data_IF_051169764836
#
_entry.id   IF_051169764836
#
_cell.length_a   1.000
_cell.length_b   1.000
_cell.length_c   1.000
_cell.angle_alpha   90.00
_cell.angle_beta   90.00
_cell.angle_gamma   90.00
#
_symmetry.space_group_name_H-M   'P 1'
#
loop_
_entity.id
_entity.type
_entity.pdbx_description
1 polymer ?
#
# COMPACT_ATOMS: atom_id res chain seq x y z
N UNK A 1 10.19 17.31 -11.58
CA UNK A 1 11.07 16.82 -10.40
C UNK A 1 9.50 15.99 -9.65
N UNK A 2 9.21 15.03 -10.38
CA UNK A 2 8.01 14.34 -9.74
C UNK A 2 8.19 14.22 -8.37
N UNK A 3 7.87 14.60 -7.01
CA UNK A 3 8.52 14.08 -6.07
C UNK A 3 7.85 12.85 -5.53
N UNK A 4 8.02 11.46 -5.73
CA UNK A 4 7.47 10.37 -5.16
C UNK A 4 8.07 10.25 -3.45
N UNK A 5 6.57 10.24 -2.79
CA UNK A 5 7.01 9.89 -1.48
C UNK A 5 6.79 8.76 -1.27
N UNK A 6 7.75 8.13 -0.43
CA UNK A 6 7.14 6.54 -0.22
C UNK A 6 7.68 6.72 1.25
N UNK A 7 5.99 6.30 2.13
CA UNK A 7 5.74 6.64 3.16
C UNK A 7 5.74 4.76 4.25
N UNK A 8 6.06 4.29 3.52
CA UNK A 8 6.13 2.95 4.14
C UNK A 8 7.50 2.10 3.85
N UNK A 9 8.38 1.69 4.81
CA UNK A 9 9.52 0.79 5.01
C UNK A 9 9.82 0.88 5.98
N UNK A 10 9.30 1.49 6.56
CA UNK A 10 9.97 1.44 8.39
C UNK A 10 8.86 1.27 9.68
N UNK A 11 7.79 2.04 9.51
CA UNK A 11 6.76 2.21 10.40
C UNK A 11 4.98 2.40 9.58
N UNK A 12 4.46 1.52 9.70
CA UNK A 12 3.41 1.12 9.15
C UNK A 12 2.19 2.13 9.60
N UNK A 13 2.11 1.57 10.84
CA UNK A 13 1.34 2.11 11.89
C UNK A 13 1.32 3.87 11.73
N UNK A 14 2.76 3.99 12.03
CA UNK A 14 2.48 5.97 12.08
C UNK A 14 2.20 6.55 10.80
N UNK A 15 2.88 5.96 9.47
CA UNK A 15 2.21 6.60 8.34
C UNK A 15 0.80 6.73 8.01
N UNK A 16 -0.12 5.39 8.23
CA UNK A 16 -1.10 5.21 8.84
C UNK A 16 -1.86 6.58 9.48
N UNK A 17 -1.17 6.84 10.60
CA UNK A 17 -1.87 7.63 11.54
C UNK A 17 -1.69 8.86 10.75
N UNK A 18 -0.40 9.16 10.01
CA UNK A 18 0.28 10.74 9.96
C UNK A 18 -0.68 11.07 8.50
N UNK A 19 -1.42 10.27 7.57
CA UNK A 19 -2.26 10.11 6.71
C UNK A 19 -3.66 10.93 7.43
N UNK A 20 -3.69 10.54 8.23
CA UNK A 20 -5.14 10.21 8.71
C UNK A 20 -5.75 11.88 9.38
N UNK A 21 -4.32 12.46 9.70
CA UNK A 21 -4.10 13.94 10.44
C UNK A 21 -4.38 14.77 9.00
N UNK A 22 -3.95 14.07 7.71
CA UNK A 22 -3.30 15.04 6.97
C UNK A 22 -4.56 14.82 5.59
N UNK A 23 -5.09 14.02 5.89
CA UNK A 23 -5.83 13.71 4.66
C UNK A 23 -7.27 12.52 4.59
N UNK A 24 -8.49 12.76 5.56
CA UNK A 24 -8.91 11.96 5.94
C UNK A 24 -9.52 11.27 4.92
N UNK A 25 -10.12 11.96 3.51
CA UNK A 25 -10.88 11.19 2.75
C UNK A 25 -9.53 10.11 2.06
N UNK A 26 -8.98 10.67 2.51
CA UNK A 26 -6.82 9.82 1.22
C UNK A 26 -7.09 8.67 2.48
N UNK A 27 -7.13 8.75 4.04
CA UNK A 27 -7.55 7.34 4.95
C UNK A 27 -8.63 6.44 4.57
N UNK A 28 -9.50 7.08 4.63
CA UNK A 28 -10.81 6.28 4.29
C UNK A 28 -10.15 5.29 3.11
N UNK A 29 -9.95 6.08 2.18
CA UNK A 29 -9.60 5.32 0.69
C UNK A 29 -8.55 3.96 1.04
N UNK A 30 -7.55 4.57 1.51
CA UNK A 30 -6.32 3.40 1.91
C UNK A 30 -6.75 2.50 2.71
N UNK A 31 -7.45 2.62 4.08
CA UNK A 31 -7.66 1.49 4.80
C UNK A 31 -8.67 0.87 4.40
N UNK A 32 -10.16 1.45 3.80
CA UNK A 32 -10.71 0.78 3.30
C UNK A 32 -10.28 -0.37 1.68
N UNK A 33 -9.37 -0.55 1.37
CA UNK A 33 -8.89 -0.72 0.10
C UNK A 33 -7.50 -1.79 0.52
N UNK A 34 -7.01 -1.30 1.62
CA UNK A 34 -6.16 -2.31 2.26
C UNK A 34 -6.67 -3.73 2.74
N UNK A 35 -8.33 -3.50 3.36
CA UNK A 35 -8.90 -3.97 4.05
C UNK A 35 -9.69 -5.32 2.90
N UNK A 36 -9.56 -4.44 1.98
CA UNK A 36 -10.45 -5.46 0.79
C UNK A 36 -9.13 -6.10 -0.23
N UNK A 37 -7.91 -6.09 0.36
CA UNK A 37 -6.88 -7.07 -0.57
C UNK A 37 -7.06 -8.35 0.05
N UNK A 38 -6.69 -9.40 -0.70
CA UNK A 38 -6.47 -10.76 -0.57
C UNK A 38 -4.88 -10.83 -1.36
N UNK A 39 -4.77 -12.17 -0.73
CA UNK A 39 -3.39 -12.91 -1.52
C UNK A 39 -3.54 -12.99 -2.81
N UNK A 40 -4.55 -12.89 -3.79
CA UNK A 40 -4.64 -12.98 -4.91
C UNK A 40 -4.41 -11.21 -6.07
N UNK A 41 -4.33 -10.22 -4.76
CA UNK A 41 -4.23 -9.11 -5.45
C UNK A 41 -3.32 -8.24 -6.13
N UNK A 42 -3.10 -7.54 -6.64
CA UNK A 42 -1.77 -6.44 -7.10
C UNK A 42 -1.50 -8.10 -8.44
N UNK A 43 0.18 -7.22 -8.97
CA UNK A 43 0.63 -7.83 -9.95
C UNK A 43 2.17 -8.10 -9.18
N UNK A 44 2.38 -9.26 -9.47
CA UNK A 44 4.07 -9.43 -9.43
C UNK A 44 4.95 -8.59 -9.89
N UNK A 45 5.83 -7.86 -9.00
CA UNK A 45 6.65 -7.27 -8.93
C UNK A 45 8.18 -7.92 -9.10
N UNK A 46 8.34 -9.25 -8.48
CA UNK A 46 9.23 -9.93 -8.64
C UNK A 46 9.21 -11.53 -9.28
N UNK A 47 10.25 -12.06 -8.78
CA UNK A 47 10.45 -13.67 -9.62
C UNK A 47 9.78 -14.63 -8.79
N UNK A 48 9.91 -14.50 -7.37
CA UNK A 48 8.90 -15.18 -6.61
C UNK A 48 7.59 -14.72 -6.34
N UNK A 49 6.71 -13.84 -7.05
CA UNK A 49 5.72 -13.36 -6.59
C UNK A 49 5.22 -12.88 -5.16
N UNK A 50 5.55 -12.57 -4.25
CA UNK A 50 5.92 -12.35 -2.92
C UNK A 50 5.89 -10.96 -3.03
N UNK A 51 6.21 -10.31 -3.56
CA UNK A 51 5.90 -8.50 -3.79
C UNK A 51 5.36 -8.43 -4.79
N UNK A 52 4.09 -7.60 -4.53
CA UNK A 52 2.87 -7.33 -5.25
C UNK A 52 2.65 -5.65 -5.42
N UNK A 53 2.65 -5.41 -7.00
CA UNK A 53 1.96 -3.98 -6.90
C UNK A 53 0.43 -3.59 -6.99
N UNK A 54 0.18 -3.18 -6.54
CA UNK A 54 -1.38 -2.77 -6.18
C UNK A 54 -1.73 -1.11 -6.08
N UNK A 55 -2.44 -0.72 -7.80
CA UNK A 55 -3.16 0.34 -7.41
C UNK A 55 -4.38 0.51 -6.93
N UNK A 56 -3.92 1.62 -5.70
CA UNK A 56 -5.36 1.70 -4.29
C UNK A 56 -6.39 2.54 -5.12
N UNK A 57 -5.56 3.88 -5.80
CA UNK A 57 -6.38 4.91 -6.46
C UNK A 57 -5.00 5.30 -7.41
N UNK A 58 -5.48 6.20 -8.70
CA UNK A 58 -5.09 6.78 -9.57
C UNK A 58 -3.67 7.05 -8.65
N UNK A 59 -3.59 8.16 -7.87
CA UNK A 59 -2.42 8.39 -7.16
C UNK A 59 -1.80 7.74 -6.49
N UNK A 60 -2.11 6.46 -5.67
CA UNK A 60 -1.38 5.85 -4.78
C UNK A 60 -1.34 4.52 -5.39
N UNK A 61 -0.20 4.10 -5.15
CA UNK A 61 0.22 2.47 -5.33
C UNK A 61 0.68 2.13 -4.11
N UNK A 62 0.37 0.71 -3.52
CA UNK A 62 0.67 0.11 -2.63
C UNK A 62 2.23 -0.86 -3.09
N UNK A 63 3.16 -1.12 -2.74
CA UNK A 63 3.37 -2.58 -2.80
C UNK A 63 3.04 -3.18 -1.53
N UNK A 64 3.02 -4.59 -1.76
CA UNK A 64 2.18 -5.48 -0.76
C UNK A 64 3.74 -6.41 -0.46
N UNK A 65 4.24 -7.40 0.09
CA UNK A 65 4.47 -8.19 0.75
C UNK A 65 3.36 -9.44 1.26
N UNK A 66 3.64 -10.81 0.41
CA UNK A 66 2.91 -11.63 0.61
C UNK A 66 3.71 -12.62 1.52
N UNK A 67 2.97 -13.03 2.43
CA UNK A 67 3.96 -14.07 3.39
C UNK A 67 2.94 -15.01 3.44
N UNK A 68 3.11 -16.18 2.92
CA UNK A 68 2.41 -17.47 2.34
C UNK A 68 2.21 -18.40 3.65
N UNK A 69 3.63 -17.89 4.41
CA UNK A 69 3.97 -19.06 5.27
C UNK A 69 3.36 -18.59 6.72
N UNK A 70 2.80 -17.12 6.68
CA UNK A 70 2.17 -17.28 8.20
C UNK A 70 1.34 -18.01 8.70
N UNK A 71 1.61 -18.71 9.80
CA UNK A 71 0.96 -20.30 10.24
C UNK A 71 -0.72 -20.27 10.13
N UNK A 72 -1.23 -19.14 10.20
CA UNK A 72 -2.81 -19.12 10.20
C UNK A 72 -3.09 -19.13 9.00
N UNK A 73 -3.14 -18.10 8.17
CA UNK A 73 -3.44 -17.81 6.77
C UNK A 73 -2.53 -16.84 6.23
N UNK A 74 -2.24 -16.89 4.67
CA UNK A 74 -1.29 -15.86 4.21
C UNK A 74 -1.81 -14.51 4.92
N UNK A 75 -0.85 -13.56 5.04
CA UNK A 75 -0.86 -12.72 5.30
C UNK A 75 -0.32 -11.35 4.32
N UNK A 76 -0.96 -10.28 4.23
CA UNK A 76 -0.64 -8.93 3.42
C UNK A 76 0.21 -8.47 4.38
N UNK A 77 1.70 -8.02 3.85
CA UNK A 77 2.95 -6.74 4.52
C UNK A 77 2.87 -5.54 3.76
N UNK A 78 1.80 -4.47 3.90
CA UNK A 78 1.95 -3.65 2.93
C UNK A 78 3.61 -3.13 3.68
N UNK A 79 4.49 -2.94 2.37
CA UNK A 79 5.82 -2.81 2.90
C UNK A 79 5.80 -1.53 2.41
N UNK A 80 5.46 -0.76 1.23
CA UNK A 80 5.59 0.60 0.95
C UNK A 80 4.29 0.78 -0.21
N UNK A 81 3.95 2.31 0.56
CA UNK A 81 2.82 3.02 -0.59
C UNK A 81 3.56 4.51 -0.88
N UNK A 82 3.43 4.67 -2.57
CA UNK A 82 3.60 5.68 -3.47
C UNK A 82 2.51 6.65 -3.67
N UNK A 83 3.36 7.86 -3.20
CA UNK A 83 1.79 8.69 -4.08
C UNK A 83 2.87 9.64 -5.72
N UNK A 84 2.10 9.61 -6.22
CA UNK A 84 1.94 10.57 -7.19
C UNK A 84 1.74 12.02 -7.23
N UNK A 85 2.21 12.78 -7.00
CA UNK A 85 1.58 14.20 -6.72
C UNK A 85 1.37 15.15 -8.21
N UNK A 86 0.24 15.07 -8.40
CA UNK A 86 -0.04 16.26 -9.48
C UNK A 86 -1.55 15.62 -10.53
N UNK A 87 -2.02 14.37 -9.85
CA UNK A 87 -3.83 13.97 -10.35
C UNK A 87 -4.95 14.66 -9.87
N UNK A 88 -4.80 15.09 -8.44
CA UNK A 88 -5.46 16.18 -7.82
C UNK A 88 -5.62 17.24 -8.39
N UNK A 89 -6.29 17.85 -9.53
CA UNK A 89 -6.60 19.30 -9.90
C UNK A 89 -7.01 19.86 -9.30
#
# INVERSE_FOLDING_TARGET
>A
MSRWRTWLQDQPARTIVEISKTDPDLFALVTAAIVLLDDRSGTPVDEWGDLRSVVLTPEVTAEIFLNPDHPVAPTIDVVRLVWVPGLCS
#
